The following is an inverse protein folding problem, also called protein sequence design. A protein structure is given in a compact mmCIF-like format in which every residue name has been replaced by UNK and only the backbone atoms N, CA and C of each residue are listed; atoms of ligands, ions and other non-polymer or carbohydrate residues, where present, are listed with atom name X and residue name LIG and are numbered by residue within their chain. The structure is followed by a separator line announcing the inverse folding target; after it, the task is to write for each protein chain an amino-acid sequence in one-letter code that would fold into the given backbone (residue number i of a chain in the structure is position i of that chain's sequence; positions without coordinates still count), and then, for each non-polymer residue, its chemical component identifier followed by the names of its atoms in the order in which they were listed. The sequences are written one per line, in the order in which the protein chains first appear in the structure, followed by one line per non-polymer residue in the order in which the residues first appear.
data_IF_680699875779
#
_entry.id   IF_680699875779
#
_cell.length_a   1.000
_cell.length_b   1.000
_cell.length_c   1.000
_cell.angle_alpha   90.00
_cell.angle_beta   90.00
_cell.angle_gamma   90.00
#
_symmetry.space_group_name_H-M   'P 1'
#
loop_
_entity.id
_entity.type
_entity.pdbx_description
1 polymer ?
#
# COMPACT_ATOMS: atom_id res chain seq x y z
N UNK A 1 40.67 52.94 -12.36
CA UNK A 1 40.19 51.71 -10.93
C UNK A 1 39.01 51.42 -11.43
N UNK A 2 38.35 50.16 -11.78
CA UNK A 2 37.03 49.86 -11.86
C UNK A 2 36.60 49.59 -10.12
N UNK A 3 35.38 49.82 -10.36
CA UNK A 3 34.94 50.18 -8.73
C UNK A 3 34.59 48.63 -8.75
N UNK A 4 34.74 47.60 -7.87
CA UNK A 4 34.57 46.19 -7.28
C UNK A 4 33.41 46.43 -6.66
N UNK A 5 33.02 47.38 -5.83
CA UNK A 5 32.29 47.34 -4.68
C UNK A 5 30.54 48.00 -5.60
N UNK A 6 30.83 48.84 -6.70
CA UNK A 6 29.82 49.11 -7.49
C UNK A 6 29.19 48.03 -8.75
N UNK A 7 30.33 47.53 -9.15
CA UNK A 7 30.10 45.61 -9.45
C UNK A 7 29.59 45.08 -8.64
N UNK A 8 29.91 44.19 -7.56
CA UNK A 8 29.51 43.91 -6.83
C UNK A 8 27.69 43.91 -6.54
N UNK A 9 27.30 45.34 -6.08
CA UNK A 9 26.03 45.70 -5.96
C UNK A 9 25.24 45.55 -7.47
N UNK A 10 25.76 45.69 -8.73
CA UNK A 10 24.93 45.27 -9.82
C UNK A 10 24.31 44.16 -10.13
N UNK A 11 25.59 43.05 -9.87
CA UNK A 11 25.41 41.69 -10.23
C UNK A 11 24.73 40.94 -9.35
N UNK A 12 24.79 41.27 -7.99
CA UNK A 12 23.91 41.47 -6.95
C UNK A 12 22.35 41.61 -6.94
N UNK A 13 22.28 42.51 -7.79
CA UNK A 13 21.00 43.26 -7.95
C UNK A 13 20.49 42.00 -9.14
N UNK A 14 21.29 41.56 -10.06
CA UNK A 14 20.17 40.85 -11.25
C UNK A 14 20.11 39.35 -11.08
N UNK A 15 21.66 38.93 -9.68
CA UNK A 15 20.79 37.89 -9.27
C UNK A 15 19.59 37.54 -8.64
N UNK A 16 18.99 39.22 -7.71
CA UNK A 16 17.99 38.77 -7.07
C UNK A 16 16.93 38.77 -7.86
N UNK A 17 16.99 39.72 -9.04
CA UNK A 17 15.93 39.70 -10.17
C UNK A 17 15.61 38.80 -11.06
N UNK A 18 16.64 37.66 -10.68
CA UNK A 18 16.26 36.36 -11.62
C UNK A 18 15.37 35.46 -11.02
N UNK A 19 14.06 35.01 -11.77
CA UNK A 19 12.93 34.86 -11.03
C UNK A 19 13.12 33.46 -11.39
N UNK A 20 13.43 33.00 -12.57
CA UNK A 20 13.68 31.44 -12.95
C UNK A 20 15.22 30.70 -13.48
N UNK A 21 15.13 29.53 -12.77
CA UNK A 21 16.27 28.81 -12.93
C UNK A 21 16.79 29.39 -14.73
N UNK A 22 16.56 29.62 -15.47
CA UNK A 22 17.10 30.36 -16.73
C UNK A 22 17.60 31.65 -17.14
N UNK A 23 16.64 32.35 -16.54
CA UNK A 23 17.20 33.63 -15.98
C UNK A 23 18.52 33.87 -14.79
N UNK A 24 18.55 32.90 -14.02
CA UNK A 24 19.70 32.82 -13.09
C UNK A 24 20.75 32.07 -13.83
N UNK A 25 20.93 30.93 -14.68
CA UNK A 25 21.55 30.31 -15.48
C UNK A 25 22.51 31.81 -16.68
N UNK A 26 21.54 32.31 -16.76
CA UNK A 26 22.10 33.81 -17.97
C UNK A 26 22.90 34.59 -17.51
N UNK A 27 22.74 34.79 -16.07
CA UNK A 27 23.13 35.82 -15.00
C UNK A 27 24.69 35.18 -14.61
N UNK A 28 24.34 33.65 -14.65
CA UNK A 28 25.99 33.32 -14.24
C UNK A 28 26.86 33.19 -15.22
N UNK A 29 25.53 33.14 -16.54
CA UNK A 29 26.81 32.77 -17.80
C UNK A 29 27.31 34.35 -17.88
N UNK A 30 26.66 35.20 -17.68
CA UNK A 30 27.65 36.55 -18.29
C UNK A 30 28.54 37.55 -17.48
N UNK A 31 28.19 37.01 -15.77
CA UNK A 31 28.72 37.26 -14.83
C UNK A 31 30.36 36.43 -14.62
N UNK A 32 30.65 34.67 -14.40
CA UNK A 32 31.37 34.07 -14.24
C UNK A 32 31.84 33.11 -15.25
N UNK A 33 30.96 33.61 -16.72
CA UNK A 33 31.30 32.15 -17.60
C UNK A 33 32.79 32.70 -18.26
N UNK A 34 33.41 32.31 -19.51
CA UNK A 34 34.73 32.25 -20.06
C UNK A 34 34.55 33.93 -20.42
N UNK A 35 33.75 34.37 -20.97
CA UNK A 35 33.79 35.91 -21.44
C UNK A 35 32.94 36.74 -20.54
N UNK A 36 32.41 36.48 -18.78
CA UNK A 36 31.93 37.11 -18.43
C UNK A 36 32.71 38.30 -17.85
N UNK A 37 31.75 39.04 -17.00
CA UNK A 37 32.15 40.44 -16.78
C UNK A 37 33.86 40.24 -15.79
N UNK A 38 33.57 39.29 -14.81
CA UNK A 38 34.04 38.77 -13.65
C UNK A 38 35.64 38.26 -14.20
N UNK A 39 35.67 37.40 -15.22
CA UNK A 39 36.96 36.62 -16.13
C UNK A 39 37.34 37.69 -16.41
N UNK A 40 36.82 38.44 -17.54
CA UNK A 40 37.50 39.59 -17.92
C UNK A 40 38.22 40.48 -17.21
N UNK A 41 37.47 41.09 -15.86
CA UNK A 41 38.37 41.51 -15.14
C UNK A 41 39.65 40.77 -14.62
N UNK A 42 39.37 39.72 -14.20
CA UNK A 42 40.40 38.44 -14.06
C UNK A 42 41.34 38.86 -14.96
N UNK A 43 41.39 38.93 -16.05
CA UNK A 43 41.78 38.77 -17.42
C UNK A 43 43.22 40.16 -17.30
N UNK A 44 42.70 41.42 -17.01
CA UNK A 44 43.48 42.31 -17.18
C UNK A 44 44.24 42.27 -15.81
N UNK A 45 44.31 41.84 -14.97
CA UNK A 45 45.62 41.20 -14.31
C UNK A 45 46.86 40.84 -14.37
N UNK A 46 46.71 40.74 -15.31
CA UNK A 46 47.90 39.92 -16.49
C UNK A 46 49.09 41.19 -17.03
N UNK A 47 48.58 42.69 -17.12
CA UNK A 47 49.29 43.64 -17.53
C UNK A 47 49.76 44.33 -15.85
N UNK A 48 49.30 44.25 -15.33
CA UNK A 48 49.70 45.44 -13.94
C UNK A 48 50.55 44.80 -12.93
N UNK A 49 51.14 45.86 -12.51
CA UNK A 49 52.70 45.75 -11.39
C UNK A 49 52.14 44.55 -10.00
N UNK A 50 53.61 43.84 -10.12
CA UNK A 50 53.20 42.98 -8.83
C UNK A 50 52.63 43.07 -7.61
N UNK A 51 52.54 44.27 -6.88
CA UNK A 51 51.69 44.64 -5.65
C UNK A 51 50.60 45.10 -6.06
N UNK A 52 50.18 45.88 -7.08
CA UNK A 52 48.64 46.35 -7.54
C UNK A 52 47.71 45.04 -7.83
N UNK A 53 48.82 43.82 -8.45
CA UNK A 53 48.13 42.62 -8.96
C UNK A 53 48.03 41.58 -7.51
N UNK A 54 48.59 41.85 -6.83
CA UNK A 54 48.14 41.35 -5.27
C UNK A 54 47.22 41.31 -4.84
N UNK A 55 46.88 42.72 -4.65
CA UNK A 55 45.80 43.66 -4.25
C UNK A 55 44.07 43.14 -4.95
N UNK A 56 44.58 43.91 -6.28
CA UNK A 56 43.27 43.66 -7.29
C UNK A 56 42.82 42.64 -7.18
N UNK A 57 43.72 41.23 -7.42
CA UNK A 57 43.45 39.74 -7.62
C UNK A 57 43.19 39.42 -6.77
N UNK A 58 43.04 39.23 -5.28
CA UNK A 58 42.91 38.92 -3.90
C UNK A 58 40.70 40.02 -3.66
N UNK A 59 41.00 41.11 -4.39
CA UNK A 59 39.58 41.57 -4.17
C UNK A 59 38.88 40.88 -5.08
N UNK A 60 39.24 40.94 -6.21
CA UNK A 60 38.21 39.95 -7.27
C UNK A 60 37.97 38.27 -7.06
N UNK A 61 39.21 38.08 -6.11
CA UNK A 61 38.54 36.45 -6.27
C UNK A 61 37.50 36.03 -4.92
N UNK A 62 37.79 37.56 -3.76
CA UNK A 62 36.75 37.16 -2.86
C UNK A 62 35.15 37.80 -3.49
N UNK A 63 34.89 38.74 -4.31
CA UNK A 63 33.72 39.18 -5.26
C UNK A 63 33.31 37.45 -6.06
N UNK A 64 34.46 36.94 -6.62
CA UNK A 64 34.20 36.15 -7.89
C UNK A 64 33.44 34.99 -6.62
N UNK A 65 33.93 34.59 -5.30
CA UNK A 65 33.63 33.89 -4.57
C UNK A 65 32.05 34.00 -4.08
N UNK A 66 32.05 35.34 -3.66
CA UNK A 66 30.54 35.83 -2.98
C UNK A 66 29.51 35.81 -3.91
N UNK A 67 29.66 36.05 -4.91
CA UNK A 67 29.08 36.09 -6.00
C UNK A 67 28.51 34.81 -6.40
N UNK A 68 29.58 33.46 -6.35
CA UNK A 68 29.32 31.98 -6.91
C UNK A 68 28.32 32.00 -5.59
N UNK A 69 28.34 32.35 -4.48
CA UNK A 69 27.92 31.87 -3.09
C UNK A 69 26.02 32.07 -3.26
N UNK A 70 26.08 33.65 -4.00
CA UNK A 70 24.59 34.08 -4.20
C UNK A 70 24.24 33.35 -4.94
N UNK A 71 24.26 32.95 -6.09
CA UNK A 71 24.10 31.90 -7.48
C UNK A 71 23.14 31.19 -6.65
N UNK A 72 24.23 30.50 -6.00
CA UNK A 72 23.96 28.74 -5.42
C UNK A 72 22.80 29.08 -4.81
N UNK A 73 22.63 29.93 -3.53
CA UNK A 73 21.84 30.22 -2.75
C UNK A 73 20.26 30.59 -3.27
N UNK A 74 20.58 31.43 -4.47
CA UNK A 74 19.36 31.94 -5.35
C UNK A 74 18.70 30.81 -6.14
N UNK A 75 19.97 29.65 -6.75
CA UNK A 75 19.52 28.71 -6.89
C UNK A 75 18.72 27.65 -6.63
N UNK A 76 18.99 27.42 -5.23
CA UNK A 76 18.50 26.74 -4.00
C UNK A 76 17.00 27.20 -3.55
N UNK A 77 16.67 28.76 -3.39
CA UNK A 77 15.30 29.26 -3.21
C UNK A 77 14.66 28.47 -4.08
N UNK A 78 15.13 29.15 -5.37
CA UNK A 78 14.30 28.57 -7.01
C UNK A 78 13.94 27.41 -6.99
N UNK A 79 14.55 26.56 -6.63
CA UNK A 79 14.46 25.10 -6.27
C UNK A 79 13.00 24.68 -5.50
N UNK A 80 13.83 25.27 -4.26
CA UNK A 80 12.46 25.03 -3.05
C UNK A 80 11.25 25.53 -3.58
N UNK A 81 11.26 26.58 -4.03
CA UNK A 81 9.71 27.44 -4.79
C UNK A 81 9.26 26.42 -5.55
N UNK A 82 9.70 26.16 -6.46
CA UNK A 82 9.00 25.34 -7.50
C UNK A 82 8.29 23.99 -7.05
N UNK A 83 9.23 23.34 -5.96
CA UNK A 83 9.07 21.90 -5.49
C UNK A 83 7.62 22.36 -4.52
N UNK A 84 7.85 23.36 -3.98
CA UNK A 84 6.84 23.85 -2.84
C UNK A 84 5.44 24.23 -3.63
N UNK A 85 5.45 24.88 -5.05
CA UNK A 85 4.39 25.09 -5.84
C UNK A 85 3.87 23.58 -6.40
N UNK A 86 4.53 22.92 -6.52
CA UNK A 86 4.61 21.66 -7.30
C UNK A 86 3.87 20.58 -5.99
N UNK A 87 4.11 20.66 -4.94
CA UNK A 87 3.55 20.00 -4.16
C UNK A 87 2.14 20.03 -3.25
N UNK A 88 2.04 21.68 -3.49
CA UNK A 88 0.36 22.38 -3.23
C UNK A 88 -0.41 22.22 -4.43
N UNK A 89 0.18 21.84 -5.48
CA UNK A 89 -1.02 21.40 -7.04
C UNK A 89 -1.31 19.75 -7.24
N UNK A 90 0.01 18.82 -6.34
CA UNK A 90 -0.68 17.56 -6.50
C UNK A 90 -1.02 16.83 -5.15
N UNK A 91 -1.65 17.89 -4.15
CA UNK A 91 -2.10 17.73 -3.40
C UNK A 91 -3.44 16.24 -3.35
N UNK A 92 -3.39 15.61 -2.74
CA UNK A 92 -4.72 14.65 -3.23
C UNK A 92 -5.61 14.38 -2.06
N UNK A 93 -6.80 14.21 -1.84
CA UNK A 93 -7.32 14.20 -0.52
C UNK A 93 -7.18 12.10 0.15
N UNK A 94 -6.33 12.18 0.59
CA UNK A 94 -6.60 11.02 1.49
C UNK A 94 -7.57 9.87 2.21
N UNK A 95 -8.80 10.73 2.25
CA UNK A 95 -9.68 10.42 2.99
C UNK A 95 -10.71 9.41 1.84
N UNK A 96 -10.40 10.26 0.62
CA UNK A 96 -11.54 9.58 -0.85
C UNK A 96 -11.46 7.95 -0.54
N UNK A 97 -12.69 7.14 -0.78
CA UNK A 97 -12.92 5.86 -0.92
C UNK A 97 -11.92 5.38 -2.23
N UNK A 98 -11.57 3.81 -1.68
CA UNK A 98 -10.35 3.38 -2.30
C UNK A 98 -11.28 2.67 -3.46
N UNK A 99 -10.00 2.43 -4.50
CA UNK A 99 -11.15 1.55 -5.72
C UNK A 99 -12.10 0.40 -4.94
N UNK A 100 -13.01 -0.01 -5.32
CA UNK A 100 -13.72 -1.50 -4.89
C UNK A 100 -13.01 -2.28 -4.90
N UNK A 101 -12.80 -3.18 -3.93
CA UNK A 101 -12.18 -4.77 -4.11
C UNK A 101 -13.24 -5.64 -4.02
N UNK A 102 -13.89 -6.66 -4.94
CA UNK A 102 -14.14 -7.27 -4.37
C UNK A 102 -13.69 -8.65 -2.68
N UNK A 103 -14.68 -8.58 -1.80
CA UNK A 103 -14.50 -9.79 -0.63
C UNK A 103 -15.55 -10.70 -0.77
N UNK A 104 -14.74 -11.71 -0.44
CA UNK A 104 -15.76 -12.79 0.06
C UNK A 104 -16.25 -12.96 1.41
N UNK A 105 -17.47 -13.42 0.99
CA UNK A 105 -18.21 -13.49 2.67
C UNK A 105 -18.41 -14.91 2.72
N UNK A 106 -18.36 -15.66 4.36
CA UNK A 106 -18.97 -16.56 4.85
C UNK A 106 -20.38 -17.30 4.16
N UNK A 107 -20.79 -18.39 4.33
CA UNK A 107 -22.10 -18.75 4.01
C UNK A 107 -22.98 -18.25 5.30
N UNK A 108 -23.62 -17.80 5.42
CA UNK A 108 -25.00 -17.52 6.75
C UNK A 108 -24.73 -18.91 7.97
N UNK A 109 -25.27 -19.59 7.00
CA UNK A 109 -25.37 -21.23 7.46
C UNK A 109 -23.77 -21.79 7.84
N UNK A 110 -22.62 -21.47 7.60
CA UNK A 110 -21.75 -22.26 7.90
C UNK A 110 -21.19 -20.94 9.36
N UNK A 111 -21.47 -19.69 9.00
CA UNK A 111 -20.97 -18.87 10.10
C UNK A 111 -21.54 -19.23 11.32
N UNK A 112 -23.12 -19.29 11.35
CA UNK A 112 -23.67 -20.25 12.69
C UNK A 112 -23.59 -21.23 12.92
N UNK A 113 -22.98 -22.29 12.13
CA UNK A 113 -22.65 -23.68 12.52
C UNK A 113 -21.07 -23.66 13.22
N UNK A 114 -20.19 -22.78 12.75
CA UNK A 114 -18.57 -22.53 13.41
C UNK A 114 -18.78 -21.88 14.72
N UNK A 115 -20.01 -20.62 14.81
CA UNK A 115 -20.27 -20.06 15.70
C UNK A 115 -20.95 -20.96 17.21
N UNK A 116 -21.59 -22.09 16.43
CA UNK A 116 -22.12 -23.47 17.58
C UNK A 116 -20.79 -23.82 18.12
N UNK A 117 -20.41 -24.66 17.18
CA UNK A 117 -19.39 -25.56 17.21
C UNK A 117 -18.28 -24.70 18.24
N UNK A 118 -17.98 -23.56 18.48
CA UNK A 118 -17.04 -22.47 19.29
C UNK A 118 -18.05 -22.70 20.46
N UNK A 119 -19.04 -22.36 20.82
CA UNK A 119 -19.48 -22.19 21.90
C UNK A 119 -19.43 -24.02 22.25
N UNK A 120 -19.79 -25.00 22.00
CA UNK A 120 -20.14 -26.48 22.38
C UNK A 120 -18.72 -26.82 22.44
N UNK A 121 -17.29 -26.39 21.48
CA UNK A 121 -15.99 -27.03 22.16
C UNK A 121 -15.51 -26.23 23.31
N UNK A 122 -15.77 -25.33 23.55
CA UNK A 122 -15.51 -24.28 24.86
C UNK A 122 -16.06 -24.98 26.05
N UNK A 123 -17.22 -25.88 26.29
CA UNK A 123 -17.59 -26.74 27.60
C UNK A 123 -17.31 -28.14 26.87
N UNK A 124 -16.40 -28.08 26.31
CA UNK A 124 -15.55 -29.45 25.89
C UNK A 124 -16.23 -30.51 25.29
N UNK A 125 -16.64 -30.06 24.36
CA UNK A 125 -17.55 -31.18 23.49
C UNK A 125 -16.59 -31.19 22.33
N UNK A 126 -16.57 -32.26 21.47
CA UNK A 126 -15.95 -32.88 20.50
C UNK A 126 -17.01 -32.73 19.23
N UNK A 127 -16.55 -32.56 17.47
CA UNK A 127 -17.76 -32.35 16.37
C UNK A 127 -17.31 -34.02 15.88
N UNK A 128 -18.43 -34.52 15.41
CA UNK A 128 -18.42 -35.72 14.91
C UNK A 128 -19.09 -35.76 13.40
N UNK A 129 -18.43 -36.17 12.60
CA UNK A 129 -19.37 -35.79 10.98
C UNK A 129 -19.84 -37.86 10.48
N UNK A 130 -20.76 -37.54 9.70
CA UNK A 130 -20.96 -38.89 9.46
C UNK A 130 -21.58 -38.60 7.78
N UNK A 131 -21.86 -39.26 7.42
CA UNK A 131 -22.20 -39.47 5.99
C UNK A 131 -23.94 -39.08 5.23
N UNK A 132 -24.37 -38.35 4.63
CA UNK A 132 -25.48 -37.68 3.86
C UNK A 132 -26.64 -38.96 3.71
N UNK A 133 -25.73 -40.22 2.90
CA UNK A 133 -26.06 -41.17 2.60
C UNK A 133 -26.03 -42.33 3.88
N UNK A 134 -27.68 -42.65 4.28
CA UNK A 134 -27.36 -43.47 5.40
C UNK A 134 -28.32 -44.56 5.53
N UNK A 135 -28.28 -45.89 6.36
CA UNK A 135 -29.52 -47.10 6.20
C UNK A 135 -30.33 -46.87 7.02
N UNK A 136 -31.30 -47.64 7.09
CA UNK A 136 -32.73 -47.60 7.47
C UNK A 136 -32.19 -48.00 9.49
N UNK A 137 -31.18 -48.39 9.67
CA UNK A 137 -31.02 -49.25 11.00
C UNK A 137 -30.56 -47.77 11.84
N UNK A 138 -29.59 -47.02 11.19
CA UNK A 138 -28.76 -46.23 12.18
C UNK A 138 -29.66 -44.81 11.62
N UNK A 139 -30.61 -44.80 10.75
CA UNK A 139 -31.58 -43.36 10.53
C UNK A 139 -32.59 -43.87 11.38
N UNK A 140 -33.12 -44.85 11.44
CA UNK A 140 -34.73 -45.13 12.57
C UNK A 140 -34.11 -46.11 13.38
N UNK A 141 -33.82 -47.75 13.30
CA UNK A 141 -34.23 -48.39 14.53
C UNK A 141 -33.24 -48.42 15.36
N UNK A 142 -31.74 -47.84 15.34
CA UNK A 142 -31.08 -47.68 16.61
C UNK A 142 -31.50 -46.41 17.05
N UNK A 143 -32.14 -45.97 17.16
CA UNK A 143 -33.15 -44.88 17.67
C UNK A 143 -34.55 -44.54 18.29
N UNK A 144 -34.28 -46.29 18.43
CA UNK A 144 -35.96 -46.76 19.16
C UNK A 144 -37.23 -46.50 18.17
N UNK A 145 -37.45 -45.91 16.50
CA UNK A 145 -38.52 -46.07 15.36
C UNK A 145 -38.20 -47.09 15.04
N UNK A 146 -39.04 -48.44 15.30
CA UNK A 146 -39.46 -49.60 14.84
C UNK A 146 -39.97 -49.54 13.50
N UNK A 147 -40.11 -50.52 12.72
CA UNK A 147 -40.34 -50.94 11.57
C UNK A 147 -42.36 -50.58 11.67
N UNK A 148 -42.88 -49.56 10.75
CA UNK A 148 -44.11 -49.03 10.83
C UNK A 148 -44.64 -48.23 12.15
N UNK A 149 -43.87 -47.44 12.42
CA UNK A 149 -43.75 -46.30 13.73
C UNK A 149 -44.24 -44.86 12.76
N UNK A 150 -45.33 -44.16 12.83
CA UNK A 150 -45.32 -43.15 12.35
C UNK A 150 -44.21 -42.05 11.86
N UNK A 151 -43.49 -41.57 12.78
CA UNK A 151 -42.16 -40.81 12.96
C UNK A 151 -41.61 -41.54 11.80
N UNK A 152 -41.52 -42.56 11.08
CA UNK A 152 -40.74 -43.17 9.80
C UNK A 152 -41.25 -42.27 8.78
N UNK A 153 -42.49 -41.77 8.79
CA UNK A 153 -43.36 -41.83 7.84
C UNK A 153 -43.68 -40.04 7.64
N UNK A 154 -43.10 -39.11 8.90
CA UNK A 154 -43.49 -38.06 9.23
C UNK A 154 -42.67 -37.54 8.88
N UNK A 155 -41.55 -37.87 8.51
CA UNK A 155 -40.01 -37.04 8.24
C UNK A 155 -40.01 -37.01 6.69
N UNK A 156 -40.76 -37.27 5.62
CA UNK A 156 -40.36 -36.99 3.99
C UNK A 156 -39.49 -37.52 3.67
N UNK A 157 -39.14 -38.83 3.79
CA UNK A 157 -37.85 -39.46 3.60
C UNK A 157 -37.36 -39.98 2.79
N UNK A 158 -36.10 -39.06 2.16
CA UNK A 158 -35.65 -39.70 0.48
C UNK A 158 -34.93 -41.25 -0.01
N UNK A 159 -35.76 -42.04 0.21
CA UNK A 159 -35.69 -43.59 0.13
C UNK A 159 -34.59 -43.43 -1.34
N UNK A 160 -33.61 -44.19 -1.31
CA UNK A 160 -32.78 -44.98 -2.63
C UNK A 160 -32.75 -46.15 -2.92
N UNK A 161 -32.34 -46.47 -4.11
CA UNK A 161 -32.18 -48.08 -4.44
C UNK A 161 -31.27 -48.65 -3.12
N UNK A 162 -31.79 -49.96 -3.38
CA UNK A 162 -30.69 -50.99 -2.19
C UNK A 162 -29.29 -51.33 -2.38
N UNK A 163 -28.81 -51.41 -1.42
CA UNK A 163 -27.83 -51.50 -1.40
C UNK A 163 -27.51 -52.93 -1.90
N UNK A 164 -27.01 -53.47 -2.81
CA UNK A 164 -26.69 -55.25 -3.05
C UNK A 164 -25.78 -55.66 -2.70
N UNK A 165 -24.82 -55.34 -1.86
CA UNK A 165 -23.43 -55.73 -1.10
C UNK A 165 -24.52 -55.69 0.56
N UNK A 166 -25.30 -55.43 1.12
CA UNK A 166 -25.65 -55.18 2.13
C UNK A 166 -26.91 -55.99 2.29
N UNK A 167 -27.30 -56.65 3.26
CA UNK A 167 -28.93 -57.25 3.88
C UNK A 167 -29.43 -56.67 5.00
N UNK A 168 -30.98 -57.03 5.19
CA UNK A 168 -31.47 -56.35 5.85
C UNK A 168 -32.09 -55.07 5.57
N UNK A 169 -31.76 -54.18 6.75
CA UNK A 169 -31.76 -52.92 7.07
C UNK A 169 -30.98 -52.09 6.75
N UNK A 170 -29.73 -52.95 6.48
CA UNK A 170 -28.36 -51.77 5.95
C UNK A 170 -28.57 -51.81 4.45
N UNK A 171 -28.93 -52.69 3.43
CA UNK A 171 -29.27 -52.75 2.66
C UNK A 171 -30.63 -51.16 2.15
N UNK A 172 -31.06 -50.74 3.12
CA UNK A 172 -32.32 -49.95 2.96
C UNK A 172 -31.34 -48.80 3.05
N UNK A 173 -31.37 -48.20 2.02
CA UNK A 173 -30.34 -46.74 1.51
C UNK A 173 -31.65 -45.50 1.60
N UNK A 174 -31.02 -44.30 2.36
CA UNK A 174 -31.92 -43.16 2.59
C UNK A 174 -30.85 -41.67 2.34
N UNK A 175 -31.63 -40.81 2.16
CA UNK A 175 -30.68 -39.57 2.86
C UNK A 175 -31.28 -39.19 4.08
N UNK A 176 -30.15 -39.41 5.23
CA UNK A 176 -30.49 -38.98 6.56
C UNK A 176 -31.28 -37.90 6.52
N UNK A 177 -32.27 -38.38 7.98
CA UNK A 177 -33.14 -36.97 7.89
C UNK A 177 -33.30 -36.00 8.83
N UNK A 178 -32.02 -36.90 9.70
CA UNK A 178 -31.34 -35.74 10.79
C UNK A 178 -29.77 -36.93 11.21
N UNK A 179 -28.97 -35.63 12.10
CA UNK A 179 -27.62 -36.12 12.23
C UNK A 179 -27.01 -37.41 12.98
N UNK A 180 -28.66 -37.01 14.13
CA UNK A 180 -28.68 -38.37 15.34
C UNK A 180 -28.27 -39.87 14.51
N UNK A 181 -27.87 -40.15 13.88
CA UNK A 181 -27.47 -41.33 13.05
C UNK A 181 -25.67 -41.56 13.63
N UNK A 182 -25.53 -40.11 13.44
CA UNK A 182 -23.84 -40.19 13.94
C UNK A 182 -23.96 -40.59 14.95
N UNK A 183 -24.44 -40.16 15.97
CA UNK A 183 -24.41 -40.19 17.82
C UNK A 183 -24.42 -41.76 17.58
N UNK A 184 -25.08 -42.52 16.78
CA UNK A 184 -25.13 -43.83 17.36
C UNK A 184 -24.50 -44.72 16.97
N UNK A 185 -23.53 -44.02 15.42
CA UNK A 185 -22.18 -44.48 14.64
C UNK A 185 -21.22 -44.34 16.00
N UNK A 186 -21.24 -43.04 16.36
CA UNK A 186 -20.11 -42.49 17.86
C UNK A 186 -19.74 -43.53 18.64
N UNK A 187 -20.97 -43.65 19.47
CA UNK A 187 -21.21 -44.41 20.58
C UNK A 187 -20.91 -45.85 20.12
N UNK A 188 -20.61 -46.53 19.09
CA UNK A 188 -20.32 -48.15 18.84
C UNK A 188 -18.90 -48.28 18.33
N UNK A 189 -18.33 -47.45 18.14
CA UNK A 189 -16.71 -46.94 18.01
C UNK A 189 -15.97 -47.05 18.84
#
# INVERSE_FOLDING_TARGET
MTDINALKTEITSEIEAARTPAALDDVRVTVLGKKGRITALMKTLGGMDPEERKTVGAALNVLKDEIAELIKRQEKALKKQALDERLATETLDVTLSTRPERSGKIHPISQTMEEMVGIFGAMGFSVAEGPDIEDDWHNFTALNFPPGHPAREMQDTFFLPEDPSEEGELAKKLLRTHTSAVQIRHMKD
#
